data_IF_621774857449
#
_entry.id   IF_621774857449
#
_cell.length_a   1.000
_cell.length_b   1.000
_cell.length_c   1.000
_cell.angle_alpha   90.00
_cell.angle_beta   90.00
_cell.angle_gamma   90.00
#
_symmetry.space_group_name_H-M   'P 1'
#
loop_
_entity.id
_entity.type
_entity.pdbx_description
1 polymer ?
#
# COMPACT_ATOMS: atom_id res chain seq x y z
N UNK A 1 6.06 -18.08 -18.70
CA UNK A 1 6.51 -18.27 -17.51
C UNK A 1 4.83 -18.53 -16.72
N UNK A 2 4.45 -19.68 -16.10
CA UNK A 2 2.99 -19.73 -15.41
C UNK A 2 3.48 -18.82 -14.45
N UNK A 3 2.01 -17.98 -13.89
CA UNK A 3 2.16 -17.07 -13.33
C UNK A 3 1.90 -17.83 -11.84
N UNK A 4 2.77 -17.92 -10.87
CA UNK A 4 2.54 -18.60 -9.97
C UNK A 4 2.18 -17.76 -8.54
N UNK A 5 1.36 -16.94 -8.37
CA UNK A 5 0.49 -16.28 -7.78
C UNK A 5 -0.54 -16.46 -7.37
N UNK A 6 -1.21 -16.85 -5.91
CA UNK A 6 -2.34 -17.22 -6.01
C UNK A 6 -2.80 -15.86 -5.38
N UNK A 7 -3.95 -15.39 -6.29
CA UNK A 7 -4.74 -14.85 -5.83
C UNK A 7 -5.86 -14.99 -5.20
N UNK A 8 -5.75 -14.38 -3.13
CA UNK A 8 -6.24 -14.97 -2.42
C UNK A 8 -8.06 -13.93 -2.14
N UNK A 9 -7.66 -12.92 -2.53
CA UNK A 9 -8.59 -11.93 -2.92
C UNK A 9 -8.52 -10.69 -3.17
N UNK A 10 -10.10 -10.20 -4.15
CA UNK A 10 -9.44 -8.93 -4.43
C UNK A 10 -11.38 -8.20 -3.85
N UNK A 11 -11.40 -6.95 -3.83
CA UNK A 11 -12.52 -6.37 -2.98
C UNK A 11 -12.26 -4.72 -3.80
N UNK A 12 -13.43 -3.93 -3.88
CA UNK A 12 -13.75 -3.24 -3.92
C UNK A 12 -13.96 -2.20 -2.39
N UNK A 13 -12.98 -1.33 -1.64
CA UNK A 13 -13.22 -0.99 -0.36
C UNK A 13 -14.73 -0.09 -0.03
N UNK A 14 -15.78 0.27 0.54
CA UNK A 14 -16.87 0.98 1.05
C UNK A 14 -16.07 2.55 1.52
N UNK A 15 -14.53 2.20 2.62
CA UNK A 15 -14.52 2.50 3.39
C UNK A 15 -13.61 3.77 3.08
N UNK A 16 -13.15 3.59 1.76
CA UNK A 16 -11.94 4.29 0.60
C UNK A 16 -12.96 3.98 -0.92
N UNK A 17 -13.94 4.57 -1.04
CA UNK A 17 -14.29 4.96 -2.50
C UNK A 17 -13.11 5.01 -3.44
N UNK A 18 -13.42 4.66 -4.92
CA UNK A 18 -12.92 3.89 -5.90
C UNK A 18 -11.19 3.45 -5.68
N UNK A 19 -11.29 2.98 -4.32
CA UNK A 19 -9.99 2.01 -4.46
C UNK A 19 -10.26 0.62 -4.05
N UNK A 20 -9.63 -0.16 -5.05
CA UNK A 20 -9.77 -1.28 -5.55
C UNK A 20 -8.13 -2.28 -4.50
N UNK A 21 -8.51 -3.13 -3.60
CA UNK A 21 -7.89 -3.81 -2.79
C UNK A 21 -7.62 -5.37 -3.32
N UNK A 22 -6.46 -5.53 -3.90
CA UNK A 22 -6.03 -7.16 -3.87
C UNK A 22 -4.84 -7.76 -3.75
N UNK A 23 -5.40 -9.30 -2.77
CA UNK A 23 -4.67 -9.43 -1.63
C UNK A 23 -4.13 -10.92 -2.84
N UNK A 24 -2.81 -10.92 -2.73
CA UNK A 24 -2.04 -11.87 -3.05
C UNK A 24 -0.98 -12.64 -2.27
N UNK A 25 -1.16 -14.25 -2.25
CA UNK A 25 0.09 -14.92 -1.51
C UNK A 25 1.45 -15.08 -2.69
N UNK A 26 2.61 -14.29 -2.32
CA UNK A 26 3.80 -14.69 -2.91
C UNK A 26 4.34 -16.19 -3.00
N UNK A 27 4.49 -16.53 -3.78
CA UNK A 27 6.00 -17.48 -3.67
C UNK A 27 7.00 -17.34 -3.04
N UNK A 28 7.16 -18.38 -2.35
CA UNK A 28 8.60 -18.41 -1.56
C UNK A 28 10.07 -18.11 -2.28
N UNK A 29 10.34 -18.35 -3.71
CA UNK A 29 11.12 -17.39 -4.56
C UNK A 29 10.91 -16.25 -4.28
N UNK A 30 9.84 -15.63 -4.52
CA UNK A 30 9.78 -14.44 -5.18
C UNK A 30 10.01 -13.25 -3.77
N UNK A 31 9.60 -14.11 -2.44
CA UNK A 31 9.51 -13.43 -0.76
C UNK A 31 11.41 -13.54 -0.70
N UNK A 32 11.86 -14.21 -1.38
CA UNK A 32 13.09 -14.48 -0.46
C UNK A 32 13.74 -13.60 -1.69
N UNK A 33 13.87 -13.28 -2.60
CA UNK A 33 14.69 -12.45 -3.77
C UNK A 33 14.48 -11.00 -3.36
N UNK A 34 13.02 -10.73 -3.41
CA UNK A 34 12.50 -9.46 -4.10
C UNK A 34 11.70 -8.77 -2.39
N UNK A 35 11.48 -9.47 -1.39
CA UNK A 35 10.72 -9.14 -0.26
C UNK A 35 11.80 -8.82 0.85
N UNK A 36 12.63 -9.84 1.27
CA UNK A 36 13.40 -10.22 2.32
C UNK A 36 14.65 -9.09 2.44
N UNK A 37 15.41 -9.07 0.65
CA UNK A 37 16.20 -8.04 0.58
C UNK A 37 15.75 -6.65 0.24
N UNK A 38 14.65 -6.18 0.97
CA UNK A 38 13.75 -4.86 1.32
C UNK A 38 13.26 -4.65 2.14
N UNK A 39 12.81 -5.72 3.09
CA UNK A 39 12.43 -5.80 4.33
C UNK A 39 12.81 -6.99 5.55
N UNK A 40 14.19 -7.22 5.77
CA UNK A 40 15.08 -7.92 6.84
C UNK A 40 14.47 -8.20 7.96
N UNK A 41 13.27 -7.45 8.17
CA UNK A 41 12.24 -7.87 9.72
C UNK A 41 11.44 -9.03 9.08
N UNK A 42 10.67 -9.25 7.65
CA UNK A 42 9.73 -9.69 7.37
C UNK A 42 10.58 -11.04 7.52
N UNK A 43 11.72 -11.53 6.72
CA UNK A 43 12.41 -12.52 7.28
C UNK A 43 12.77 -13.09 8.83
N UNK A 44 13.15 -11.96 9.82
CA UNK A 44 12.74 -12.10 11.04
C UNK A 44 12.07 -12.90 11.87
N UNK A 45 10.52 -12.22 11.18
CA UNK A 45 9.37 -12.85 11.54
C UNK A 45 8.87 -13.77 11.06
N UNK A 46 9.74 -14.70 9.92
CA UNK A 46 9.27 -16.03 10.03
C UNK A 46 9.65 -17.14 10.66
N UNK A 47 11.11 -16.64 10.94
CA UNK A 47 11.72 -17.37 11.89
C UNK A 47 11.19 -17.41 13.38
N UNK A 48 10.67 -16.45 13.33
CA UNK A 48 10.15 -16.14 14.90
C UNK A 48 8.78 -16.91 14.75
N UNK A 49 7.82 -16.82 13.47
CA UNK A 49 6.23 -17.86 13.54
C UNK A 49 6.97 -19.45 13.42
N UNK A 50 7.87 -19.31 13.00
CA UNK A 50 8.72 -21.21 12.35
C UNK A 50 9.00 -21.08 14.00
N UNK A 51 9.83 -20.56 14.68
CA UNK A 51 10.21 -21.17 16.18
C UNK A 51 9.42 -21.47 16.88
N UNK A 52 8.08 -20.28 17.25
CA UNK A 52 6.92 -20.27 18.30
C UNK A 52 6.28 -21.53 18.12
N UNK A 53 6.22 -22.20 16.90
CA UNK A 53 4.98 -23.70 16.51
C UNK A 53 6.24 -24.99 16.44
N UNK A 54 7.07 -24.77 16.74
CA UNK A 54 8.33 -26.03 17.01
C UNK A 54 7.50 -26.98 17.57
N UNK A 55 6.73 -26.51 18.77
CA UNK A 55 6.68 -26.93 19.97
C UNK A 55 4.73 -28.00 19.68
N UNK A 56 4.12 -28.03 18.75
CA UNK A 56 2.95 -29.03 18.35
C UNK A 56 1.97 -28.83 16.83
N UNK A 57 2.28 -27.90 16.19
CA UNK A 57 1.48 -27.68 14.84
C UNK A 57 2.25 -27.20 13.55
N UNK A 58 2.51 -27.99 13.14
CA UNK A 58 3.42 -27.54 11.46
C UNK A 58 2.37 -26.00 10.81
N UNK A 59 2.58 -25.34 11.10
CA UNK A 59 2.09 -24.19 10.41
C UNK A 59 3.49 -22.93 9.92
N UNK A 60 3.53 -23.16 8.42
CA UNK A 60 4.48 -22.23 7.73
C UNK A 60 3.97 -21.35 7.42
N UNK A 61 4.65 -20.12 7.87
CA UNK A 61 4.68 -18.54 7.33
C UNK A 61 4.38 -18.82 5.76
N UNK A 62 3.90 -17.43 5.64
CA UNK A 62 3.64 -17.00 4.30
C UNK A 62 3.72 -15.91 4.29
N UNK A 63 4.09 -15.08 2.70
CA UNK A 63 4.57 -13.66 2.81
C UNK A 63 2.96 -13.53 1.58
N UNK A 64 2.48 -12.42 1.88
CA UNK A 64 1.29 -11.66 1.02
C UNK A 64 1.84 -10.04 0.52
N UNK A 65 0.69 -9.91 -0.73
CA UNK A 65 0.96 -8.48 -1.27
C UNK A 65 -0.16 -7.96 -0.92
N UNK A 66 0.08 -7.01 -0.06
CA UNK A 66 -1.64 -6.49 -0.54
C UNK A 66 -1.49 -5.03 -1.31
N UNK A 67 -1.78 -5.10 -2.94
CA UNK A 67 -2.21 -3.74 -3.53
C UNK A 67 -3.35 -3.30 -3.72
N UNK A 68 -3.22 -1.75 -3.42
CA UNK A 68 -4.24 -1.01 -3.64
C UNK A 68 -4.27 -0.18 -4.94
N UNK A 69 -5.33 0.31 -5.55
CA UNK A 69 -5.46 0.87 -7.20
C UNK A 69 -6.25 1.59 -7.19
N UNK A 70 -6.25 3.04 -7.12
CA UNK A 70 -6.55 4.18 -7.10
C UNK A 70 -7.12 4.89 -7.95
N UNK A 71 -8.41 5.04 -8.70
CA UNK A 71 -8.34 6.13 -10.06
C UNK A 71 -8.24 7.10 -9.54
N UNK A 72 -7.88 8.30 -10.49
CA UNK A 72 -8.00 9.37 -10.47
C UNK A 72 -9.09 10.11 -10.20
N UNK A 73 -9.96 9.96 -10.20
CA UNK A 73 -11.26 10.50 -10.61
C UNK A 73 -11.87 10.04 -9.18
N UNK A 74 -11.43 9.77 -8.59
CA UNK A 74 -11.93 10.04 -6.82
C UNK A 74 -11.93 11.18 -6.39
N UNK A 75 -13.15 11.83 -5.59
CA UNK A 75 -13.38 13.33 -5.72
C UNK A 75 -12.88 13.30 -4.14
N UNK A 76 -12.04 14.60 -3.81
CA UNK A 76 -11.11 14.62 -2.95
C UNK A 76 -12.32 15.61 -1.90
N UNK A 77 -12.76 15.01 -0.61
CA UNK A 77 -14.15 15.30 0.29
C UNK A 77 -14.60 14.53 0.74
N UNK A 78 -14.85 12.73 0.86
CA UNK A 78 -15.38 12.00 1.91
C UNK A 78 -14.04 11.62 2.86
N UNK A 79 -13.59 12.38 3.78
CA UNK A 79 -12.90 11.66 4.85
C UNK A 79 -13.45 10.02 5.16
N UNK A 80 -12.09 9.29 5.23
CA UNK A 80 -12.92 8.11 5.92
C UNK A 80 -13.87 8.61 7.22
N UNK A 81 -15.15 8.32 7.28
CA UNK A 81 -16.01 8.12 8.23
C UNK A 81 -15.51 7.53 9.48
N UNK A 82 -14.62 7.85 10.33
CA UNK A 82 -14.33 7.57 11.83
C UNK A 82 -13.60 6.39 11.34
N UNK A 83 -12.24 6.37 11.04
CA UNK A 83 -11.39 5.91 11.94
C UNK A 83 -10.95 6.25 13.02
N UNK A 84 -11.43 5.46 14.21
CA UNK A 84 -10.74 6.37 15.45
C UNK A 84 -9.54 6.59 15.86
N UNK A 85 -9.63 7.83 15.88
CA UNK A 85 -8.06 8.77 16.05
C UNK A 85 -7.43 8.75 17.21
N UNK A 86 -7.15 7.30 17.65
CA UNK A 86 -6.81 7.39 19.32
C UNK A 86 -5.25 6.98 19.40
N UNK A 87 -4.47 6.88 18.18
CA UNK A 87 -2.87 6.14 18.17
C UNK A 87 -1.99 6.94 16.84
N UNK A 88 -2.49 7.50 16.04
CA UNK A 88 -1.67 8.13 15.58
C UNK A 88 -1.10 9.60 15.65
N UNK A 89 0.24 9.93 15.89
CA UNK A 89 1.24 11.21 15.82
C UNK A 89 1.22 11.60 17.00
N UNK A 90 1.63 10.70 17.67
CA UNK A 90 3.07 11.02 18.72
C UNK A 90 4.29 11.10 17.99
N UNK A 91 4.09 11.91 16.56
CA UNK A 91 5.61 11.60 16.24
C UNK A 91 6.07 12.95 15.17
N UNK A 92 5.69 13.83 15.98
CA UNK A 92 6.24 15.45 15.75
C UNK A 92 6.27 16.31 16.52
N UNK A 93 6.93 15.94 17.61
CA UNK A 93 6.67 16.63 18.87
C UNK A 93 8.56 17.35 19.47
N UNK A 94 9.17 18.13 18.47
CA UNK A 94 10.54 18.87 18.98
C UNK A 94 10.53 20.06 17.36
N UNK A 95 10.54 20.72 17.63
CA UNK A 95 10.95 22.49 17.50
C UNK A 95 10.34 23.36 17.96
N UNK A 96 10.38 24.39 18.17
CA UNK A 96 10.55 25.69 19.05
C UNK A 96 9.63 26.44 18.13
N UNK A 97 8.81 27.79 18.40
CA UNK A 97 9.14 28.92 18.60
C UNK A 97 7.99 29.78 18.07
N UNK A 98 7.20 30.34 18.62
CA UNK A 98 6.64 32.26 18.63
C UNK A 98 5.54 32.33 18.05
N UNK A 99 4.42 32.59 18.63
CA UNK A 99 3.43 33.32 18.51
C UNK A 99 2.57 34.19 17.48
N UNK A 100 1.73 34.24 17.31
CA UNK A 100 0.29 35.40 17.22
C UNK A 100 -0.70 34.72 16.52
N UNK A 101 -1.28 34.96 17.17
CA UNK A 101 -3.26 35.56 15.82
C UNK A 101 -2.84 36.61 15.11
N UNK A 102 -3.50 36.15 13.57
CA UNK A 102 -4.65 37.10 13.42
C UNK A 102 -5.51 36.58 11.89
N UNK A 103 -6.41 36.21 12.31
CA UNK A 103 -7.60 36.53 11.15
C UNK A 103 -7.25 36.66 9.87
N UNK A 104 -7.91 36.01 8.99
CA UNK A 104 -8.61 36.46 7.60
C UNK A 104 -8.98 35.40 6.40
N UNK A 105 -9.58 34.88 6.28
CA UNK A 105 -10.61 34.33 4.86
C UNK A 105 -9.53 34.34 3.44
N UNK A 106 -9.02 33.25 2.85
CA UNK A 106 -9.09 33.26 1.71
C UNK A 106 -9.18 32.03 0.96
N UNK A 107 -10.29 31.78 -0.10
CA UNK A 107 -10.34 30.87 -1.09
C UNK A 107 -10.33 29.37 -1.02
N UNK A 108 -11.46 28.78 -0.98
CA UNK A 108 -11.49 27.19 -1.03
C UNK A 108 -11.12 27.39 -2.70
N UNK A 109 -10.31 26.93 -2.75
CA UNK A 109 -10.03 26.22 -4.78
C UNK A 109 -10.50 25.06 -4.80
N UNK A 110 -11.42 24.77 -5.45
CA UNK A 110 -12.14 23.93 -5.88
C UNK A 110 -11.36 23.64 -7.32
N UNK A 111 -10.69 22.19 -7.13
CA UNK A 111 -10.31 21.61 -8.04
C UNK A 111 -11.25 21.18 -9.15
N UNK A 112 -10.97 22.08 -10.49
CA UNK A 112 -11.08 21.71 -11.55
C UNK A 112 -11.31 19.51 -12.11
N UNK A 113 -12.38 19.48 -12.84
CA UNK A 113 -12.33 18.29 -13.21
C UNK A 113 -10.71 18.58 -14.48
N UNK A 114 -9.79 17.67 -14.27
CA UNK A 114 -8.52 17.27 -15.15
C UNK A 114 -9.48 17.08 -16.26
N UNK A 115 -9.08 18.17 -17.63
CA UNK A 115 -9.36 17.24 -18.66
C UNK A 115 -8.57 16.84 -19.58
N UNK A 116 -8.73 15.68 -20.55
CA UNK A 116 -7.58 15.02 -21.50
C UNK A 116 -6.99 16.69 -21.77
N UNK A 117 -6.22 16.62 -22.41
CA UNK A 117 -5.21 17.26 -23.12
C UNK A 117 -5.49 16.34 -24.31
N UNK A 118 -5.50 17.34 -25.59
CA UNK A 118 -5.33 16.90 -26.40
C UNK A 118 -4.36 15.97 -27.28
N UNK A 119 -3.21 15.94 -26.64
CA UNK A 119 -2.00 15.22 -26.71
C UNK A 119 -2.41 13.28 -26.66
N UNK A 120 -3.62 13.53 -26.09
CA UNK A 120 -3.94 12.23 -25.77
C UNK A 120 -3.31 11.52 -24.77
N UNK A 121 -2.12 12.06 -24.17
CA UNK A 121 -2.31 11.34 -22.65
C UNK A 121 -2.86 12.18 -21.51
N UNK A 122 -3.23 11.23 -20.57
CA UNK A 122 -3.55 11.55 -19.14
C UNK A 122 -2.80 13.40 -18.54
N UNK A 123 -3.12 13.95 -17.59
CA UNK A 123 -2.48 14.83 -17.05
C UNK A 123 -1.74 14.79 -16.39
N UNK A 124 -2.19 13.24 -15.70
CA UNK A 124 -1.12 12.67 -14.59
C UNK A 124 -0.05 11.68 -14.95
N UNK A 125 0.30 11.62 -16.11
CA UNK A 125 1.07 10.77 -16.39
C UNK A 125 2.49 12.35 -16.69
N UNK A 126 2.04 13.41 -17.15
CA UNK A 126 2.91 14.57 -16.90
C UNK A 126 3.29 14.81 -15.48
N UNK A 127 4.59 15.09 -15.32
CA UNK A 127 4.60 15.56 -14.21
C UNK A 127 4.35 17.09 -13.78
N UNK A 128 2.78 17.41 -13.50
CA UNK A 128 2.36 18.59 -13.47
C UNK A 128 1.91 18.71 -11.59
N UNK A 129 1.63 19.99 -11.02
CA UNK A 129 2.14 20.32 -10.13
C UNK A 129 0.32 18.99 -9.49
N UNK A 130 -0.78 19.41 -10.37
CA UNK A 130 -2.26 19.06 -9.82
C UNK A 130 -1.38 17.57 -9.87
N UNK A 131 -1.00 16.76 -10.58
CA UNK A 131 -0.71 15.01 -10.32
C UNK A 131 0.42 14.97 -9.50
N UNK A 132 1.17 15.78 -9.07
CA UNK A 132 2.39 15.76 -7.84
C UNK A 132 1.25 15.45 -6.55
N UNK A 133 -0.14 16.59 -6.95
CA UNK A 133 -0.91 16.52 -5.21
C UNK A 133 -2.01 15.51 -5.33
N UNK A 134 -2.08 15.15 -6.41
CA UNK A 134 -3.12 13.76 -6.43
C UNK A 134 -1.99 12.61 -5.75
N UNK A 135 -1.27 12.45 -6.25
CA UNK A 135 -0.52 11.25 -5.80
C UNK A 135 0.11 11.30 -4.14
N UNK A 136 0.23 12.48 -3.96
CA UNK A 136 0.34 12.91 -2.47
C UNK A 136 -0.64 12.26 -1.88
N UNK A 137 -2.12 12.94 -2.46
CA UNK A 137 -3.60 12.56 -1.83
C UNK A 137 -3.62 10.88 -1.66
N UNK A 138 -3.29 10.44 -3.14
CA UNK A 138 -3.20 8.74 -3.26
C UNK A 138 -2.64 7.68 -2.06
N UNK A 139 -1.00 8.79 -1.87
CA UNK A 139 -0.30 7.67 -0.62
C UNK A 139 -0.95 7.78 0.45
N UNK A 140 -1.16 9.35 0.94
CA UNK A 140 -2.39 9.34 2.67
C UNK A 140 -3.02 8.36 2.55
N UNK A 141 -4.00 8.20 1.47
CA UNK A 141 -5.24 7.28 1.70
C UNK A 141 -4.62 5.93 1.73
N UNK A 142 -3.64 5.59 0.82
CA UNK A 142 -3.02 3.89 1.18
C UNK A 142 -2.60 3.69 2.18
N UNK A 143 -1.61 4.58 3.37
CA UNK A 143 -1.22 4.46 4.17
C UNK A 143 -2.77 4.78 5.23
N UNK A 144 -3.62 5.65 5.59
CA UNK A 144 -4.80 5.60 6.40
C UNK A 144 -5.57 3.69 6.22
N UNK A 145 -5.30 3.15 5.05
CA UNK A 145 -5.79 1.88 5.02
C UNK A 145 -5.12 0.65 5.50
N UNK A 146 -3.61 1.05 5.34
CA UNK A 146 -2.60 0.17 5.40
C UNK A 146 -2.86 0.34 7.22
N UNK A 147 -2.88 0.96 7.66
CA UNK A 147 -2.59 1.75 9.11
C UNK A 147 -4.36 1.15 10.06
N UNK A 148 -5.17 0.94 9.02
CA UNK A 148 -6.43 0.35 9.52
C UNK A 148 -6.38 -1.06 9.72
N UNK A 149 -5.83 -1.81 8.18
CA UNK A 149 -5.79 -3.38 8.21
C UNK A 149 -5.40 -3.43 9.19
N UNK A 150 -3.52 -3.10 9.45
CA UNK A 150 -2.89 -3.38 10.60
C UNK A 150 -3.32 -3.33 12.08
N UNK A 151 -4.37 -2.50 12.41
CA UNK A 151 -4.99 -2.42 13.12
C UNK A 151 -5.94 -3.29 13.88
N UNK A 152 -7.13 -3.50 12.61
CA UNK A 152 -7.87 -5.04 12.21
C UNK A 152 -7.28 -6.18 12.85
N UNK A 153 -6.24 -6.58 12.04
CA UNK A 153 -5.64 -7.50 11.97
C UNK A 153 -4.80 -7.86 13.71
N UNK A 154 -3.77 -7.35 13.80
CA UNK A 154 -3.94 -6.54 15.84
C UNK A 154 -5.16 -7.27 16.46
N UNK A 155 -6.19 -6.37 16.95
CA UNK A 155 -7.28 -7.13 17.07
C UNK A 155 -7.41 -8.48 16.91
N UNK A 156 -7.93 -9.06 15.64
CA UNK A 156 -8.21 -10.11 15.56
C UNK A 156 -7.24 -11.39 15.56
N UNK A 157 -5.78 -11.34 15.25
CA UNK A 157 -4.58 -12.37 15.91
C UNK A 157 -4.52 -11.97 17.02
N UNK A 158 -4.72 -10.87 17.94
CA UNK A 158 -3.96 -10.82 19.14
C UNK A 158 -2.27 -9.99 18.60
N UNK A 159 -2.01 -9.03 19.32
CA UNK A 159 -0.45 -8.39 19.52
C UNK A 159 -0.70 -7.89 21.33
N UNK A 160 0.41 -8.33 21.73
CA UNK A 160 0.53 -7.86 23.27
C UNK A 160 1.67 -6.79 22.83
N UNK A 161 2.56 -6.58 21.86
CA UNK A 161 3.41 -5.74 21.81
C UNK A 161 4.13 -5.63 20.80
N UNK A 162 4.43 -5.11 19.97
CA UNK A 162 5.58 -4.79 18.47
C UNK A 162 5.97 -6.36 18.31
N UNK A 163 7.07 -6.39 19.61
CA UNK A 163 7.86 -7.44 19.32
C UNK A 163 7.33 -8.84 19.44
N UNK A 164 6.05 -9.07 20.21
CA UNK A 164 5.28 -10.06 19.80
C UNK A 164 4.22 -9.95 19.49
N UNK A 165 3.98 -9.13 18.08
CA UNK A 165 3.16 -9.53 16.90
C UNK A 165 3.28 -11.15 16.25
N UNK A 166 2.05 -11.63 16.17
CA UNK A 166 1.93 -12.70 15.39
C UNK A 166 2.23 -12.55 13.94
N UNK A 167 2.15 -11.56 13.49
CA UNK A 167 2.29 -11.02 12.16
C UNK A 167 3.03 -9.94 11.91
N UNK A 168 3.81 -9.94 10.71
CA UNK A 168 4.60 -8.67 9.81
C UNK A 168 4.00 -7.92 9.29
N UNK A 169 3.54 -6.34 9.34
CA UNK A 169 3.37 -5.78 8.04
C UNK A 169 4.06 -4.38 7.95
N UNK A 170 4.63 -3.99 6.54
CA UNK A 170 5.09 -3.25 6.24
C UNK A 170 4.54 -2.59 5.03
N UNK A 171 5.24 -1.45 4.71
CA UNK A 171 4.68 -1.24 2.95
C UNK A 171 6.05 -0.13 2.82
N UNK A 172 6.40 -0.36 1.47
CA UNK A 172 7.02 0.81 0.73
C UNK A 172 6.59 2.07 0.63
N UNK A 173 7.57 3.15 1.03
CA UNK A 173 6.96 4.70 0.28
C UNK A 173 7.08 4.52 -1.09
N UNK A 174 5.51 4.69 -1.80
CA UNK A 174 5.33 4.32 -3.57
C UNK A 174 6.52 5.01 -4.10
N UNK A 175 7.42 6.11 -3.67
CA UNK A 175 7.87 7.61 -4.39
C UNK A 175 9.36 6.63 -4.45
N UNK A 176 10.02 5.92 -3.31
CA UNK A 176 11.32 5.62 -2.36
C UNK A 176 11.46 4.15 -2.80
N UNK A 177 10.62 3.51 -3.09
CA UNK A 177 9.98 2.09 -2.97
C UNK A 177 11.09 1.48 -1.51
N UNK A 178 11.33 1.77 -0.49
CA UNK A 178 12.26 1.94 0.59
C UNK A 178 10.98 1.44 1.71
N UNK A 179 11.02 0.89 2.78
CA UNK A 179 10.14 0.49 3.89
C UNK A 179 9.72 1.22 4.60
N UNK A 180 8.87 1.72 5.41
CA UNK A 180 7.99 2.67 6.13
C UNK A 180 7.98 2.70 7.82
N UNK A 181 7.80 1.43 7.89
CA UNK A 181 7.85 0.88 8.93
C UNK A 181 9.26 0.25 9.88
N UNK A 182 10.05 -0.58 9.36
CA UNK A 182 10.71 -0.94 9.48
C UNK A 182 12.19 -0.31 8.90
N UNK A 183 13.37 -1.04 9.72
CA UNK A 183 14.78 -0.99 8.97
C UNK A 183 14.84 -1.30 7.04
N UNK A 184 15.55 -0.67 6.95
CA UNK A 184 15.87 -0.37 5.47
C UNK A 184 16.91 -1.75 4.89
N UNK A 185 16.73 -2.35 3.93
CA UNK A 185 16.99 -3.61 3.55
C UNK A 185 18.20 -3.41 2.68
N UNK A 186 18.80 -4.00 1.70
CA UNK A 186 19.71 -3.52 0.85
C UNK A 186 19.41 -3.26 -0.79
N UNK A 187 18.00 -3.45 -0.89
CA UNK A 187 17.38 -3.32 -1.88
C UNK A 187 16.21 -1.81 -1.92
N UNK A 188 15.75 -1.59 -2.84
CA UNK A 188 14.39 -0.96 -3.24
C UNK A 188 13.06 -1.91 -3.34
N UNK A 189 12.20 -1.61 -3.01
CA UNK A 189 10.76 -2.36 -3.66
C UNK A 189 10.27 -1.25 -5.19
N UNK A 190 10.45 -2.94 -6.10
CA UNK A 190 10.09 -1.61 -7.60
C UNK A 190 7.79 -2.48 -7.82
N UNK A 191 7.30 -1.62 -7.74
CA UNK A 191 5.89 -1.73 -7.71
C UNK A 191 5.63 -1.99 -9.43
N UNK A 192 6.22 -1.63 -9.97
CA UNK A 192 6.33 -1.40 -11.59
C UNK A 192 6.84 -3.63 -11.99
N UNK A 193 7.71 -3.82 -11.36
CA UNK A 193 8.42 -5.34 -11.24
C UNK A 193 7.44 -6.13 -10.98
N UNK A 194 7.00 -6.07 -9.77
CA UNK A 194 5.99 -6.52 -9.10
C UNK A 194 4.94 -7.22 -9.60
N UNK A 195 4.09 -5.93 -10.54
CA UNK A 195 3.04 -5.49 -11.08
C UNK A 195 2.83 -6.05 -12.48
N UNK A 196 4.26 -6.59 -12.54
CA UNK A 196 4.47 -7.10 -14.17
C UNK A 196 4.17 -8.74 -14.02
N UNK A 197 5.18 -8.77 -12.40
CA UNK A 197 4.73 -10.36 -12.73
C UNK A 197 3.68 -10.95 -11.65
N UNK A 198 2.91 -10.18 -11.11
CA UNK A 198 2.07 -10.73 -10.46
C UNK A 198 0.79 -10.61 -11.14
N UNK A 199 0.65 -9.20 -12.06
CA UNK A 199 -1.13 -9.33 -12.87
C UNK A 199 -0.45 -9.12 -13.93
N UNK A 200 -1.57 -9.54 -14.77
CA UNK A 200 -2.04 -9.66 -16.08
C UNK A 200 -2.34 -8.04 -16.80
N UNK A 201 -1.91 -7.09 -16.22
CA UNK A 201 -2.30 -5.66 -16.73
C UNK A 201 -1.55 -5.59 -17.69
N UNK A 202 -1.15 -4.79 -18.78
CA UNK A 202 -0.93 -4.06 -19.24
C UNK A 202 0.05 -3.28 -19.41
N UNK A 203 1.17 -3.07 -20.05
CA UNK A 203 2.03 -1.99 -19.66
C UNK A 203 2.82 -1.27 -20.95
N UNK A 204 2.63 0.47 -20.76
CA UNK A 204 2.73 1.23 -21.49
C UNK A 204 4.35 1.63 -21.54
N UNK A 205 5.25 1.71 -22.24
CA UNK A 205 6.43 2.64 -22.26
C UNK A 205 6.31 4.09 -22.89
N UNK A 206 6.62 4.98 -22.13
CA UNK A 206 6.19 6.10 -22.83
C UNK A 206 8.00 6.82 -22.31
N UNK A 207 8.44 6.99 -23.63
CA UNK A 207 9.88 7.02 -23.76
C UNK A 207 9.93 8.62 -23.74
N UNK A 208 10.60 9.67 -23.15
CA UNK A 208 11.38 11.50 -23.54
C UNK A 208 12.69 11.20 -23.32
N UNK A 209 12.63 12.10 -23.78
CA UNK A 209 14.30 12.76 -24.32
C UNK A 209 15.35 12.05 -23.05
N UNK A 210 14.95 12.15 -21.99
CA UNK A 210 15.79 11.81 -21.03
C UNK A 210 15.41 10.18 -20.31
N UNK A 211 15.10 9.24 -20.70
CA UNK A 211 14.83 7.46 -21.26
C UNK A 211 13.18 8.30 -20.67
N UNK A 212 12.94 6.31 -20.65
CA UNK A 212 11.99 6.05 -20.74
C UNK A 212 11.08 5.63 -19.36
N UNK A 213 10.02 5.72 -19.01
CA UNK A 213 9.68 5.57 -17.60
C UNK A 213 8.25 4.00 -18.13
N UNK A 214 8.35 2.94 -17.45
CA UNK A 214 7.29 2.11 -17.44
C UNK A 214 5.87 2.58 -16.48
N UNK A 215 4.55 2.77 -17.59
CA UNK A 215 3.41 2.91 -16.58
C UNK A 215 2.32 1.43 -16.50
N UNK A 216 2.03 1.24 -15.38
CA UNK A 216 0.80 0.04 -15.76
C UNK A 216 -0.07 0.20 -16.15
N UNK A 217 -0.91 -0.30 -16.94
CA UNK A 217 -2.40 -0.05 -17.41
C UNK A 217 -3.35 -1.01 -16.64
N UNK A 218 -3.79 -0.37 -15.92
CA UNK A 218 -5.40 -0.72 -14.83
C UNK A 218 -6.38 -1.11 -15.81
N UNK A 219 -6.86 -2.52 -16.13
CA UNK A 219 -8.28 -3.14 -16.68
C UNK A 219 -9.29 -2.06 -16.91
N UNK A 220 -9.53 -1.28 -15.13
CA UNK A 220 -10.69 -0.63 -15.16
C UNK A 220 -10.20 0.84 -14.85
N UNK A 221 -9.12 1.32 -14.44
CA UNK A 221 -8.32 2.37 -14.66
C UNK A 221 -7.79 3.04 -15.45
N UNK A 222 -7.88 2.27 -16.54
CA UNK A 222 -6.52 2.69 -17.59
C UNK A 222 -5.37 3.25 -17.21
N UNK A 223 -4.91 4.08 -17.81
CA UNK A 223 -3.38 4.58 -17.26
C UNK A 223 -3.51 5.63 -16.06
N UNK A 224 -4.57 6.04 -15.69
CA UNK A 224 -5.12 6.91 -14.83
C UNK A 224 -5.24 6.22 -13.33
N UNK A 225 -3.83 5.41 -12.58
CA UNK A 225 -3.84 4.56 -11.86
C UNK A 225 -2.72 4.67 -10.86
N UNK A 226 -3.18 4.88 -9.37
CA UNK A 226 -1.91 4.67 -8.40
C UNK A 226 -2.40 3.38 -7.56
N UNK A 227 -1.04 2.67 -8.08
CA UNK A 227 -0.77 1.59 -7.79
C UNK A 227 0.06 1.59 -6.16
N UNK A 228 -0.05 1.04 -5.37
CA UNK A 228 1.18 0.84 -4.05
C UNK A 228 0.66 -0.85 -3.59
N UNK A 229 1.45 -0.92 -2.74
CA UNK A 229 1.48 -2.35 -2.20
C UNK A 229 1.93 -2.48 -0.77
N UNK A 230 1.32 -3.67 -0.04
CA UNK A 230 1.52 -3.95 1.46
C UNK A 230 2.18 -5.02 1.59
N UNK A 231 3.53 -4.86 2.31
CA UNK A 231 3.87 -6.71 2.51
C UNK A 231 3.25 -6.98 3.80
N UNK A 232 2.85 -8.39 3.89
CA UNK A 232 2.34 -9.04 4.77
C UNK A 232 3.21 -10.68 5.31
N UNK A 233 3.50 -10.86 6.61
CA UNK A 233 4.03 -12.13 6.50
C UNK A 233 3.29 -12.69 7.97
N UNK A 234 2.42 -14.10 7.84
CA UNK A 234 1.51 -14.42 8.98
C UNK A 234 1.76 -15.79 8.15
N UNK A 235 1.46 -16.57 9.90
CA UNK A 235 1.08 -18.09 9.98
C UNK A 235 0.17 -18.30 8.97
N UNK A 236 0.68 -20.10 8.25
CA UNK A 236 -0.86 -19.83 6.98
C UNK A 236 -2.20 -20.57 7.99
N UNK A 237 -2.12 -20.57 8.75
CA UNK A 237 -3.89 -20.75 9.64
C UNK A 237 -4.44 -19.62 9.74
N UNK A 238 -3.58 -18.37 10.12
CA UNK A 238 -4.35 -17.15 9.77
C UNK A 238 -4.09 -16.72 8.71
N UNK A 239 -4.40 -17.06 7.71
CA UNK A 239 -4.80 -16.16 6.31
C UNK A 239 -6.07 -16.37 6.19
N UNK A 240 -6.96 -16.87 6.84
CA UNK A 240 -8.63 -16.96 6.90
C UNK A 240 -9.03 -15.64 7.35
N UNK A 241 -8.27 -15.19 8.53
CA UNK A 241 -8.44 -13.79 9.40
C UNK A 241 -7.79 -12.73 8.39
N UNK A 242 -6.91 -12.74 7.99
CA UNK A 242 -6.76 -12.09 7.04
C UNK A 242 -7.12 -11.49 5.87
N UNK A 243 -8.35 -12.24 5.01
CA UNK A 243 -9.06 -12.30 4.32
C UNK A 243 -10.10 -11.84 4.62
N UNK A 244 -10.73 -11.76 5.75
CA UNK A 244 -11.92 -11.42 6.30
C UNK A 244 -11.66 -9.89 6.66
N UNK A 245 -9.87 -9.88 7.35
CA UNK A 245 -9.90 -8.46 7.29
C UNK A 245 -9.98 -7.63 6.52
N UNK A 246 -9.43 -8.23 5.52
CA UNK A 246 -9.91 -7.17 3.91
C UNK A 246 -11.45 -6.63 3.96
N UNK A 247 -11.89 -7.77 3.79
CA UNK A 247 -13.45 -7.70 3.64
C UNK A 247 -14.19 -7.05 4.25
N UNK A 248 -13.54 -6.67 5.30
CA UNK A 248 -14.26 -5.99 6.39
C UNK A 248 -14.58 -4.54 5.86
N UNK A 249 -13.85 -4.19 5.22
CA UNK A 249 -13.43 -2.73 4.40
C UNK A 249 -14.83 -2.29 3.07
N UNK A 250 -15.24 -3.53 2.47
CA UNK A 250 -16.23 -3.53 1.58
C UNK A 250 -17.60 -4.00 2.23
N UNK A 251 -17.45 -3.98 3.23
CA UNK A 251 -19.29 -4.24 3.83
C UNK A 251 -19.69 -2.74 4.77
#
# INVERSE_FOLDING_TARGET
>A
MRRRCLLVDSIRLSDFADMEAVLLRCPKFYAKESLVTVFPEAERRVRFIQAAQADGESSEANYYLLYTFQSSDFVPGGEPARLDSGELQKLTSEDDGAATLETSAAASSVCSPLKKEEDGFSALIQYSPASVEWKDRSRERFFSFMAAAQARLEKRLGSANKSSSRFFMDWPDPATGLPLCTERGATIFCDADAILQFFSFNSVLIAGPGGGCRMIEHPRFGLNVYPAAGVLVLPRDAEEALRETIRSFAA
#
